data_IF_639054304966
#
_entry.id   IF_639054304966
#
_cell.length_a   1.000
_cell.length_b   1.000
_cell.length_c   1.000
_cell.angle_alpha   90.00
_cell.angle_beta   90.00
_cell.angle_gamma   90.00
#
_symmetry.space_group_name_H-M   'P 1'
#
loop_
_entity.id
_entity.type
_entity.pdbx_description
1 polymer ?
#
# COMPACT_ATOMS: atom_id res chain seq x y z
N UNK A 1 -4.57 -11.75 -9.03
CA UNK A 1 -3.34 -11.17 -7.94
C UNK A 1 -4.85 -10.31 -6.68
N UNK A 2 -6.04 -10.38 -6.83
CA UNK A 2 -6.36 -9.86 -5.94
C UNK A 2 -6.92 -10.53 -4.49
N UNK A 3 -6.71 -11.62 -4.63
CA UNK A 3 -7.19 -12.45 -3.52
C UNK A 3 -6.45 -12.91 -2.32
N UNK A 4 -4.63 -12.20 -2.61
CA UNK A 4 -3.44 -12.47 -1.59
C UNK A 4 -3.78 -11.20 -0.63
N UNK A 5 -3.79 -11.92 0.75
CA UNK A 5 -4.38 -11.24 2.29
C UNK A 5 -2.84 -10.82 2.41
N UNK A 6 -1.55 -11.78 1.76
CA UNK A 6 -0.30 -11.17 1.72
C UNK A 6 0.30 -10.07 1.63
N UNK A 7 -0.42 -8.56 1.33
CA UNK A 7 -0.34 -7.28 0.79
C UNK A 7 -0.10 -6.96 2.16
N UNK A 8 -1.55 -6.33 2.91
CA UNK A 8 -2.29 -6.29 3.99
C UNK A 8 -1.43 -6.95 4.98
N UNK A 9 -1.22 -8.35 5.10
CA UNK A 9 -1.04 -8.78 6.54
C UNK A 9 0.65 -8.41 6.50
N UNK A 10 1.34 -8.62 5.30
CA UNK A 10 2.78 -7.71 5.30
C UNK A 10 2.95 -6.68 6.20
N UNK A 11 1.85 -5.24 5.73
CA UNK A 11 1.79 -3.96 6.16
C UNK A 11 1.33 -4.35 7.92
N UNK A 12 0.62 -4.84 7.99
CA UNK A 12 0.15 -4.35 9.46
C UNK A 12 1.16 -5.66 10.33
N UNK A 13 2.32 -6.49 10.04
CA UNK A 13 3.27 -7.27 10.51
C UNK A 13 4.08 -6.49 11.08
N UNK A 14 4.53 -5.39 9.65
CA UNK A 14 5.99 -4.51 10.14
C UNK A 14 5.39 -3.67 10.84
N UNK A 15 3.90 -3.04 10.77
CA UNK A 15 3.69 -1.71 11.26
C UNK A 15 3.42 -2.50 13.25
N UNK A 16 2.96 -3.22 13.43
CA UNK A 16 3.11 -4.08 14.92
C UNK A 16 4.40 -4.72 15.69
N UNK A 17 5.33 -4.63 14.20
CA UNK A 17 7.05 -5.30 14.89
C UNK A 17 7.47 -3.31 15.08
N UNK A 18 7.24 -2.42 14.45
CA UNK A 18 7.75 -1.27 14.77
C UNK A 18 7.20 -0.32 16.18
N UNK A 19 5.63 -0.79 16.45
CA UNK A 19 4.83 -0.63 17.71
C UNK A 19 5.00 -0.98 18.59
N UNK A 20 5.51 -1.80 18.98
CA UNK A 20 5.72 -3.22 19.91
C UNK A 20 6.99 -2.58 20.87
N UNK A 21 7.51 -1.94 20.50
CA UNK A 21 8.67 -1.19 21.92
C UNK A 21 8.52 0.17 22.22
N UNK A 22 7.26 0.66 21.62
CA UNK A 22 6.58 2.12 22.51
C UNK A 22 4.94 1.80 22.52
N UNK A 23 4.94 1.37 24.04
CA UNK A 23 3.65 0.84 24.95
C UNK A 23 2.97 2.30 25.22
N UNK A 24 3.63 3.70 25.49
CA UNK A 24 2.61 4.74 25.76
C UNK A 24 3.60 5.96 25.11
N UNK A 25 2.44 6.67 24.54
CA UNK A 25 2.58 8.02 23.72
C UNK A 25 2.31 9.29 24.76
N UNK A 26 2.55 10.03 24.49
CA UNK A 26 2.03 11.51 25.21
C UNK A 26 0.97 12.13 25.11
N UNK A 27 1.04 11.96 23.79
CA UNK A 27 0.09 12.61 22.90
C UNK A 27 -0.63 11.80 21.46
N UNK A 28 -1.98 11.87 21.25
CA UNK A 28 -2.11 11.50 20.01
C UNK A 28 -1.48 11.91 18.60
N UNK A 29 -1.11 12.93 18.40
CA UNK A 29 -0.32 13.48 17.44
C UNK A 29 0.87 13.01 17.60
N UNK A 30 1.69 12.45 18.97
CA UNK A 30 2.74 11.58 18.80
C UNK A 30 2.61 10.00 18.19
N UNK A 31 1.66 9.47 18.73
CA UNK A 31 1.35 8.31 17.89
C UNK A 31 1.00 8.37 16.45
N UNK A 32 0.05 9.27 15.88
CA UNK A 32 -0.16 9.66 14.59
C UNK A 32 1.44 10.18 13.74
N UNK A 33 2.34 10.62 14.22
CA UNK A 33 3.60 10.73 13.70
C UNK A 33 4.41 9.13 13.59
N UNK A 34 4.61 8.94 14.41
CA UNK A 34 4.98 7.60 14.88
C UNK A 34 4.32 6.18 13.27
N UNK A 35 2.82 5.99 13.75
CA UNK A 35 2.21 6.04 12.47
C UNK A 35 2.79 5.95 11.19
N UNK A 36 3.03 7.49 10.87
CA UNK A 36 3.05 8.00 9.15
C UNK A 36 4.83 7.39 9.31
N UNK A 37 5.59 7.56 10.41
CA UNK A 37 6.79 7.82 9.79
C UNK A 37 7.08 6.13 9.37
N UNK A 38 6.43 4.53 9.95
CA UNK A 38 6.37 3.47 9.80
C UNK A 38 5.80 3.64 8.94
N UNK A 39 4.76 4.06 8.50
CA UNK A 39 4.19 3.62 7.26
C UNK A 39 5.02 4.29 5.42
N UNK A 40 5.85 5.32 6.36
CA UNK A 40 6.78 5.96 5.20
C UNK A 40 7.73 4.93 5.12
N UNK A 41 8.59 4.54 5.86
CA UNK A 41 9.42 3.46 5.89
C UNK A 41 9.25 2.17 4.97
N UNK A 42 8.11 1.59 5.15
CA UNK A 42 7.03 0.44 4.97
C UNK A 42 7.05 0.35 3.07
N UNK A 43 6.78 1.72 2.76
CA UNK A 43 6.32 2.09 1.17
C UNK A 43 7.64 2.23 0.79
N UNK A 44 8.99 2.74 1.37
CA UNK A 44 10.06 3.43 0.65
C UNK A 44 10.51 2.23 -0.27
N UNK A 45 10.09 0.93 -0.15
CA UNK A 45 10.45 0.01 -1.03
C UNK A 45 9.65 -0.45 -2.09
N UNK A 46 8.71 0.41 -2.20
CA UNK A 46 7.55 -0.84 -2.91
C UNK A 46 7.30 -0.31 -4.57
N UNK A 47 8.49 0.25 -5.09
CA UNK A 47 8.99 0.76 -6.48
C UNK A 47 8.32 -0.47 -7.38
N UNK A 48 8.81 -1.34 -7.04
CA UNK A 48 8.40 -2.77 -8.15
C UNK A 48 7.17 -2.95 -8.06
N UNK A 49 6.66 -2.73 -9.58
CA UNK A 49 5.39 -3.02 -10.16
C UNK A 49 5.07 -4.51 -9.78
N UNK A 50 3.69 -5.03 -9.60
CA UNK A 50 3.70 -6.11 -9.33
C UNK A 50 3.77 -6.97 -10.73
N UNK A 51 4.17 -8.38 -10.83
CA UNK A 51 4.63 -9.07 -11.82
C UNK A 51 4.31 -9.11 -13.06
N UNK A 52 2.73 -9.52 -12.90
CA UNK A 52 1.79 -9.49 -13.67
C UNK A 52 1.19 -8.15 -14.15
N UNK A 53 1.74 -7.34 -14.10
CA UNK A 53 0.30 -5.89 -14.09
C UNK A 53 0.24 -5.50 -14.77
N UNK A 54 1.35 -5.68 -16.19
CA UNK A 54 0.82 -5.38 -17.41
C UNK A 54 -0.37 -6.25 -18.23
N UNK A 55 -0.20 -7.38 -17.88
CA UNK A 55 -1.28 -8.22 -18.08
C UNK A 55 -2.64 -8.07 -17.58
N UNK A 56 -2.89 -7.78 -16.36
CA UNK A 56 -3.63 -7.37 -15.84
C UNK A 56 -4.32 -5.93 -15.92
N UNK A 57 -3.33 -4.66 -16.54
CA UNK A 57 -3.82 -3.68 -16.99
C UNK A 57 -4.16 -3.88 -18.54
N UNK A 58 -4.12 -4.90 -18.91
CA UNK A 58 -4.60 -4.86 -20.23
C UNK A 58 -6.07 -5.43 -20.25
N UNK A 59 -6.41 -6.29 -19.09
CA UNK A 59 -7.90 -7.06 -18.99
C UNK A 59 -8.54 -5.87 -18.18
N UNK A 60 -8.22 -4.99 -17.40
CA UNK A 60 -8.77 -3.79 -17.22
C UNK A 60 -8.75 -2.90 -18.00
N UNK A 61 -8.50 -2.76 -19.18
CA UNK A 61 -8.72 -2.16 -20.43
C UNK A 61 -9.68 -1.99 -21.33
N UNK A 62 -10.24 -3.66 -21.01
CA UNK A 62 -11.13 -4.26 -21.97
C UNK A 62 -11.96 -4.16 -21.12
N UNK A 63 -12.33 -4.42 -19.86
CA UNK A 63 -13.57 -4.73 -19.11
C UNK A 63 -14.20 -2.88 -18.38
N UNK A 64 -13.02 -1.73 -18.69
CA UNK A 64 -13.63 -0.93 -18.42
C UNK A 64 -13.19 0.70 -19.23
N UNK A 65 -13.12 0.24 -20.94
CA UNK A 65 -12.69 0.78 -21.69
C UNK A 65 -13.04 2.28 -21.61
N UNK A 66 -14.45 2.79 -21.03
CA UNK A 66 -15.01 3.84 -20.84
C UNK A 66 -14.06 4.44 -19.64
N UNK A 67 -13.39 3.80 -18.77
CA UNK A 67 -12.40 4.76 -18.21
C UNK A 67 -11.11 5.04 -17.96
N UNK A 68 -10.43 4.29 -19.56
CA UNK A 68 -9.51 4.39 -19.97
C UNK A 68 -8.95 5.22 -21.10
N UNK A 69 -10.35 5.94 -22.11
CA UNK A 69 -10.23 6.58 -23.35
C UNK A 69 -10.49 8.60 -22.73
N UNK A 70 -10.88 8.67 -21.53
CA UNK A 70 -10.67 10.19 -21.35
C UNK A 70 -9.18 10.27 -21.39
N UNK A 71 -8.04 9.93 -21.64
CA UNK A 71 -6.61 10.56 -22.04
C UNK A 71 -6.64 10.79 -23.66
N UNK A 72 -7.42 11.55 -24.20
CA UNK A 72 -7.36 11.56 -25.71
C UNK A 72 -7.98 13.24 -25.66
N UNK A 73 -6.82 14.14 -25.33
CA UNK A 73 -6.94 15.29 -26.20
C UNK A 73 -7.14 14.88 -28.39
#
# INVERSE_FOLDING_TARGET
>A
MIYTTNAIESVNARLRKIIKTRGHFPSDDAASKLIWLALRNITADWGRAAKDWKEAMNQFAILYEDRFTLARP
#
